data_IF_747420617391
#
_entry.id   IF_747420617391
#
_cell.length_a   1.000
_cell.length_b   1.000
_cell.length_c   1.000
_cell.angle_alpha   90.00
_cell.angle_beta   90.00
_cell.angle_gamma   90.00
#
_symmetry.space_group_name_H-M   'P 1'
#
loop_
_entity.id
_entity.type
_entity.pdbx_description
1 polymer ?
#
# COMPACT_ATOMS: atom_id res chain seq x y z
N UNK A 1 35.23 28.30 9.90
CA UNK A 1 35.18 26.72 10.39
C UNK A 1 33.53 25.91 10.12
N UNK A 2 33.89 24.73 9.51
CA UNK A 2 32.03 24.30 8.99
C UNK A 2 31.42 24.81 7.95
N UNK A 3 31.15 24.10 7.13
CA UNK A 3 30.11 24.31 5.95
C UNK A 3 28.59 23.78 6.45
N UNK A 4 27.82 23.97 5.87
CA UNK A 4 26.20 23.13 6.12
C UNK A 4 25.71 24.14 4.30
N UNK A 5 26.40 23.32 3.61
CA UNK A 5 25.16 22.72 2.13
C UNK A 5 24.04 22.64 2.09
N UNK A 6 23.41 23.76 1.88
CA UNK A 6 21.97 23.36 1.98
C UNK A 6 21.91 22.28 0.21
N UNK A 7 21.83 21.22 0.30
CA UNK A 7 21.64 20.60 -1.01
C UNK A 7 20.00 20.60 -1.34
N UNK A 8 19.48 21.07 -1.72
CA UNK A 8 18.46 21.43 -2.09
C UNK A 8 18.84 20.34 -3.59
N UNK A 9 18.24 19.33 -3.82
CA UNK A 9 18.57 17.64 -4.86
C UNK A 9 17.44 17.56 -4.67
N UNK A 10 16.11 18.19 -4.88
CA UNK A 10 15.77 17.16 -6.35
C UNK A 10 15.71 17.84 -7.39
N UNK A 11 15.42 16.72 -8.86
CA UNK A 11 14.89 15.55 -8.81
C UNK A 11 16.02 14.33 -9.30
N UNK A 12 15.02 13.20 -9.15
CA UNK A 12 15.06 12.20 -10.53
C UNK A 12 13.32 12.06 -11.00
N UNK A 13 12.46 12.90 -10.99
CA UNK A 13 11.07 12.81 -11.51
C UNK A 13 11.19 12.91 -13.77
N UNK A 14 12.21 11.72 -13.93
CA UNK A 14 11.93 11.19 -15.63
C UNK A 14 12.49 10.09 -15.62
N UNK A 15 10.99 8.70 -14.81
CA UNK A 15 10.97 7.79 -15.32
C UNK A 15 9.93 7.50 -15.57
N UNK A 16 9.58 8.27 -16.35
CA UNK A 16 8.52 8.74 -17.51
C UNK A 16 8.93 7.57 -18.75
N UNK A 17 9.15 6.30 -18.16
CA UNK A 17 9.27 5.27 -19.56
C UNK A 17 8.35 5.84 -20.52
N UNK A 18 9.03 6.28 -21.52
CA UNK A 18 8.30 6.66 -22.78
C UNK A 18 7.48 5.10 -23.55
N UNK A 19 6.28 5.38 -23.62
CA UNK A 19 5.40 4.20 -24.05
C UNK A 19 4.67 3.11 -22.78
N UNK A 20 4.95 3.36 -21.96
CA UNK A 20 4.27 2.45 -21.07
C UNK A 20 3.04 3.31 -20.53
N UNK A 21 1.45 2.72 -20.78
CA UNK A 21 0.58 3.32 -20.37
C UNK A 21 0.30 3.47 -19.23
N UNK A 22 -0.95 4.14 -18.85
CA UNK A 22 -1.00 4.89 -17.36
C UNK A 22 -1.23 3.24 -16.17
N UNK A 23 -1.00 3.10 -15.27
CA UNK A 23 -0.90 2.48 -14.34
C UNK A 23 -0.52 0.80 -14.55
N UNK A 24 0.91 0.98 -15.37
CA UNK A 24 1.52 -0.07 -16.18
C UNK A 24 2.77 0.01 -14.84
N UNK A 25 3.53 -1.06 -15.21
CA UNK A 25 4.71 -1.22 -14.29
C UNK A 25 6.14 -0.33 -14.85
N UNK A 26 6.22 0.31 -13.86
CA UNK A 26 7.66 1.53 -13.89
C UNK A 26 6.89 2.53 -14.33
N UNK A 27 5.63 2.55 -14.71
CA UNK A 27 5.14 4.13 -15.09
C UNK A 27 4.93 5.50 -13.97
N UNK A 28 5.41 6.30 -13.82
CA UNK A 28 5.45 7.42 -12.89
C UNK A 28 4.28 8.44 -13.57
N UNK A 29 3.73 9.27 -12.72
CA UNK A 29 2.77 10.76 -12.77
C UNK A 29 3.48 11.24 -11.74
N UNK A 30 3.67 12.28 -11.62
CA UNK A 30 4.35 13.51 -10.57
C UNK A 30 5.03 12.74 -9.32
N UNK A 31 6.13 11.63 -9.46
CA UNK A 31 6.50 10.82 -8.64
C UNK A 31 5.51 10.21 -7.65
N UNK A 32 4.82 9.66 -8.02
CA UNK A 32 3.46 8.84 -7.95
C UNK A 32 3.36 7.43 -8.28
N UNK A 33 3.60 6.33 -7.79
CA UNK A 33 2.99 5.37 -8.93
C UNK A 33 1.78 4.24 -8.13
N UNK A 34 1.17 3.51 -9.24
CA UNK A 34 0.00 3.13 -9.84
C UNK A 34 0.21 1.89 -8.41
N UNK A 35 -0.48 1.49 -7.30
CA UNK A 35 -0.32 0.25 -6.78
C UNK A 35 -2.07 -0.59 -6.38
N UNK A 36 -2.02 -2.13 -7.00
CA UNK A 36 -3.67 -2.70 -6.78
C UNK A 36 -3.99 -2.82 -5.85
N UNK A 37 -4.13 -2.68 -5.21
CA UNK A 37 -5.08 -3.06 -3.29
C UNK A 37 -6.00 -3.89 -3.78
N UNK A 38 -5.52 -5.04 -2.81
CA UNK A 38 -7.09 -6.30 -2.95
C UNK A 38 -7.39 -6.25 -1.70
N UNK A 39 -8.81 -6.23 -1.57
CA UNK A 39 -8.49 -6.60 0.16
C UNK A 39 -9.60 -8.22 0.14
N UNK A 40 -9.26 -8.92 1.59
CA UNK A 40 -9.61 -10.35 1.84
C UNK A 40 -11.38 -10.61 1.96
N UNK A 41 -11.78 -9.42 1.95
CA UNK A 41 -13.13 -8.70 2.34
C UNK A 41 -14.39 -8.42 1.56
N UNK A 42 -13.53 -7.79 0.05
CA UNK A 42 -14.38 -7.39 -0.77
C UNK A 42 -14.20 -7.83 -2.14
N UNK A 43 -15.00 -7.83 -3.00
CA UNK A 43 -15.24 -8.42 -4.46
C UNK A 43 -14.33 -7.36 -5.42
N UNK A 44 -13.77 -6.28 -4.75
CA UNK A 44 -13.19 -5.41 -5.93
C UNK A 44 -12.14 -4.84 -5.41
N UNK A 45 -11.17 -5.32 -6.34
CA UNK A 45 -10.06 -4.15 -6.17
C UNK A 45 -9.73 -2.93 -6.48
N UNK A 46 -8.79 -2.39 -5.63
CA UNK A 46 -8.84 -0.33 -6.46
C UNK A 46 -7.22 -0.93 -6.43
N UNK A 47 -7.28 0.51 -7.72
CA UNK A 47 -5.50 0.72 -7.65
C UNK A 47 -6.03 2.34 -7.18
N UNK A 48 -4.69 3.05 -7.04
CA UNK A 48 -4.49 4.52 -6.29
C UNK A 48 -3.01 4.32 -6.33
N UNK A 49 -2.67 5.71 -6.75
CA UNK A 49 -1.35 6.50 -6.82
C UNK A 49 -1.51 6.67 -5.63
N UNK A 50 0.55 6.47 -4.87
CA UNK A 50 1.17 6.55 -4.08
C UNK A 50 2.33 7.00 -4.27
N UNK A 51 2.80 8.19 -3.76
CA UNK A 51 4.31 8.97 -3.88
C UNK A 51 5.34 7.71 -3.57
N UNK A 52 5.80 7.49 -4.70
CA UNK A 52 6.97 6.82 -4.45
C UNK A 52 8.22 6.95 -3.57
N UNK A 53 7.75 8.17 -2.51
CA UNK A 53 8.99 8.56 -1.92
C UNK A 53 8.70 7.98 -0.37
N UNK A 54 7.27 7.44 -0.02
CA UNK A 54 6.98 6.75 1.11
C UNK A 54 7.76 6.02 1.51
N UNK A 55 7.96 5.57 2.77
CA UNK A 55 8.62 4.57 3.62
C UNK A 55 7.13 3.08 3.12
N UNK A 56 7.92 1.99 3.49
CA UNK A 56 6.95 0.93 3.63
C UNK A 56 5.61 1.03 4.62
N UNK A 57 6.54 1.45 6.08
CA UNK A 57 5.39 2.07 7.20
C UNK A 57 4.09 3.33 6.84
N UNK A 58 4.62 4.28 6.34
CA UNK A 58 3.76 5.06 5.61
C UNK A 58 2.69 4.78 4.88
N UNK A 59 3.26 3.95 3.58
CA UNK A 59 2.49 3.19 2.96
C UNK A 59 1.32 2.06 3.87
N UNK A 60 1.74 1.42 4.46
CA UNK A 60 0.90 0.51 4.85
C UNK A 60 -0.04 1.36 5.88
N UNK A 61 0.25 2.29 6.50
CA UNK A 61 -0.61 3.02 7.38
C UNK A 61 -1.66 4.14 6.53
N UNK A 62 -1.56 4.36 5.20
CA UNK A 62 -1.90 4.67 4.49
C UNK A 62 -3.06 3.80 3.69
N UNK A 63 -2.80 2.34 3.45
CA UNK A 63 -3.53 1.36 2.67
C UNK A 63 -4.61 1.11 3.91
N UNK A 64 -4.44 0.82 5.40
CA UNK A 64 -5.02 0.60 6.06
C UNK A 64 -6.13 1.63 6.56
N UNK A 65 -5.82 3.05 6.67
CA UNK A 65 -6.69 3.96 6.92
C UNK A 65 -7.89 4.09 5.76
N UNK A 66 -6.97 3.99 4.46
CA UNK A 66 -8.22 3.78 3.29
C UNK A 66 -9.46 2.49 3.50
N UNK A 67 -8.79 1.30 3.08
CA UNK A 67 -9.53 0.20 3.65
C UNK A 67 -10.38 0.19 4.93
N UNK A 68 -9.91 0.89 5.70
CA UNK A 68 -10.99 1.05 7.36
C UNK A 68 -12.49 2.57 6.55
N UNK A 69 -11.90 2.91 5.86
CA UNK A 69 -13.23 3.52 5.23
C UNK A 69 -14.35 3.19 4.90
N UNK A 70 -13.91 1.73 4.02
CA UNK A 70 -14.69 1.08 3.10
C UNK A 70 -15.87 -0.05 3.73
N UNK A 71 -16.39 -0.54 2.90
CA UNK A 71 -18.31 -1.13 3.40
C UNK A 71 -17.51 -2.51 3.82
N UNK A 72 -17.76 -3.14 5.21
CA UNK A 72 -17.69 -4.53 5.56
C UNK A 72 -16.44 -4.18 6.88
N UNK A 73 -15.71 -3.05 6.81
CA UNK A 73 -15.07 -2.06 8.01
C UNK A 73 -15.90 -2.27 9.24
N UNK A 74 -17.00 -1.78 9.07
CA UNK A 74 -17.63 -1.32 10.04
C UNK A 74 -17.83 -2.61 10.88
N UNK A 75 -17.95 -3.57 10.21
CA UNK A 75 -18.14 -4.88 11.28
C UNK A 75 -16.83 -5.67 11.57
N UNK A 76 -15.76 -4.80 12.12
CA UNK A 76 -14.47 -5.17 12.25
C UNK A 76 -14.49 -5.35 14.72
N UNK A 77 -14.40 -6.04 14.67
CA UNK A 77 -14.41 -6.79 16.18
C UNK A 77 -13.15 -6.33 16.84
N UNK A 78 -13.49 -5.87 18.34
CA UNK A 78 -12.10 -5.42 19.04
C UNK A 78 -11.09 -7.02 18.82
N UNK A 79 -9.64 -6.30 18.91
CA UNK A 79 -8.50 -6.72 18.81
C UNK A 79 -8.16 -7.47 17.60
N UNK A 80 -9.05 -7.46 16.33
CA UNK A 80 -8.47 -8.12 15.04
C UNK A 80 -7.78 -6.70 14.47
N UNK A 81 -7.25 -6.92 13.78
CA UNK A 81 -5.72 -6.68 12.87
C UNK A 81 -6.13 -6.54 11.05
N UNK A 82 -5.42 -5.42 10.33
CA UNK A 82 -5.65 -5.61 9.33
C UNK A 82 -3.74 -5.80 8.88
N UNK A 83 -3.41 -6.65 7.67
CA UNK A 83 -2.22 -6.98 7.46
C UNK A 83 -2.45 -7.01 6.21
N UNK A 84 -0.88 -5.80 5.85
CA UNK A 84 -1.20 -5.61 4.35
C UNK A 84 0.09 -6.61 3.98
N UNK A 85 -0.21 -7.37 2.76
CA UNK A 85 1.24 -8.19 2.11
C UNK A 85 1.21 -8.17 0.83
N UNK A 86 2.13 -8.19 0.45
CA UNK A 86 3.15 -8.48 -0.81
C UNK A 86 3.38 -9.33 -1.10
N UNK A 87 2.80 -10.27 -2.29
CA UNK A 87 3.63 -11.53 -2.73
C UNK A 87 3.65 -12.71 -1.53
N UNK A 88 2.65 -12.39 -0.90
CA UNK A 88 2.35 -13.59 0.52
C UNK A 88 2.85 -13.01 0.99
N UNK A 89 3.61 -12.13 1.25
CA UNK A 89 4.91 -11.63 2.59
C UNK A 89 3.94 -10.30 3.25
N UNK A 90 3.88 -10.34 4.81
CA UNK A 90 3.55 -9.55 5.18
C UNK A 90 4.61 -8.10 5.05
N UNK A 91 3.88 -6.62 4.88
CA UNK A 91 4.75 -5.81 4.80
C UNK A 91 4.78 -5.13 6.21
N UNK A 92 5.73 -4.71 7.17
CA UNK A 92 6.31 -4.15 8.33
C UNK A 92 5.86 -2.62 8.04
N UNK A 93 4.49 -2.52 9.02
CA UNK A 93 4.27 -1.51 9.33
C UNK A 93 5.32 -0.13 10.17
N UNK A 94 6.21 -0.86 10.32
CA UNK A 94 7.17 -0.06 11.40
C UNK A 94 8.34 0.05 10.28
N UNK A 95 8.28 -0.26 9.03
CA UNK A 95 9.57 0.17 8.37
C UNK A 95 9.29 1.27 7.96
N UNK A 96 10.42 2.51 8.66
CA UNK A 96 10.32 3.42 8.06
C UNK A 96 11.60 3.79 7.44
N UNK A 97 12.60 3.00 7.07
CA UNK A 97 13.33 3.17 6.33
C UNK A 97 13.64 2.77 4.86
N UNK A 98 13.02 1.77 4.27
CA UNK A 98 12.95 0.77 3.05
C UNK A 98 11.47 1.97 2.28
N UNK A 99 12.33 2.64 1.20
CA UNK A 99 11.40 3.54 0.08
C UNK A 99 10.78 2.38 -0.28
N UNK A 100 9.08 2.90 -0.83
CA UNK A 100 8.27 2.25 -1.77
C UNK A 100 8.65 1.60 -3.11
N UNK A 101 9.65 2.78 -3.70
CA UNK A 101 10.46 2.77 -4.82
C UNK A 101 11.60 1.84 -4.82
N UNK A 102 12.32 1.45 -3.93
CA UNK A 102 13.12 0.27 -3.73
C UNK A 102 12.32 -1.03 -3.78
N UNK A 103 11.00 -1.18 -2.85
CA UNK A 103 10.27 -2.11 -2.86
C UNK A 103 9.56 -3.16 -4.09
N UNK A 104 8.90 -1.97 -5.07
CA UNK A 104 7.84 -1.96 -5.78
C UNK A 104 8.52 -0.72 -6.89
N UNK A 105 7.70 -1.28 -8.48
CA UNK A 105 8.14 -0.59 -9.60
C UNK A 105 6.91 -0.13 -10.27
N UNK A 106 6.04 -0.67 -9.46
CA UNK A 106 4.18 -0.05 -9.87
C UNK A 106 3.61 -0.93 -10.63
N UNK A 107 2.24 -0.90 -10.42
CA UNK A 107 1.03 -1.77 -11.15
C UNK A 107 0.95 -3.29 -10.59
N UNK A 108 2.04 -3.08 -9.25
CA UNK A 108 2.17 -4.53 -8.19
C UNK A 108 1.32 -4.76 -7.64
N UNK A 109 0.10 -6.13 -7.15
CA UNK A 109 -0.23 -6.19 -6.13
C UNK A 109 0.04 -6.29 -4.62
N UNK A 110 -0.48 -5.75 -4.01
CA UNK A 110 -1.03 -5.82 -2.33
C UNK A 110 -2.51 -6.17 -1.79
N UNK A 111 -2.58 -6.85 -0.95
CA UNK A 111 -3.37 -7.33 -0.32
C UNK A 111 -3.79 -7.18 1.09
N UNK A 112 -4.89 -6.13 1.18
CA UNK A 112 -4.80 -6.01 2.28
C UNK A 112 -5.99 -7.43 3.20
N UNK A 113 -5.45 -7.92 4.21
CA UNK A 113 -6.04 -8.47 5.17
C UNK A 113 -6.80 -8.81 6.43
N UNK A 114 -7.48 -9.36 6.86
CA UNK A 114 -8.11 -8.93 8.36
C UNK A 114 -7.43 -10.07 8.44
N UNK A 115 -7.62 -10.05 10.40
CA UNK A 115 -7.23 -11.25 11.16
C UNK A 115 -7.33 -11.00 12.27
N UNK A 116 -8.32 -11.95 13.04
CA UNK A 116 -8.51 -12.14 14.31
C UNK A 116 -7.39 -12.04 15.30
N UNK A 117 -7.73 -11.58 17.11
CA UNK A 117 -6.83 -11.60 17.80
C UNK A 117 -5.93 -12.69 18.04
N UNK A 118 -6.47 -14.06 17.36
CA UNK A 118 -5.56 -15.09 17.43
C UNK A 118 -4.37 -15.28 16.05
N UNK A 119 -4.62 -14.48 15.50
CA UNK A 119 -3.96 -14.01 14.17
C UNK A 119 -4.75 -15.39 13.06
N UNK A 120 -5.85 -15.75 12.92
CA UNK A 120 -6.16 -16.59 12.37
C UNK A 120 -7.19 -15.44 11.41
N UNK A 121 -6.93 -15.54 9.82
CA UNK A 121 -7.23 -15.18 8.69
C UNK A 121 -8.43 -15.21 8.33
N UNK A 122 -9.64 -13.81 8.75
CA UNK A 122 -10.95 -14.08 8.33
C UNK A 122 -11.54 -13.58 6.88
N UNK A 123 -12.37 -13.93 6.65
CA UNK A 123 -13.76 -13.92 5.57
C UNK A 123 -14.51 -13.47 5.07
N UNK A 124 -15.29 -12.03 4.69
CA UNK A 124 -16.28 -11.78 4.76
C UNK A 124 -16.72 -12.64 3.71
N UNK A 125 -18.32 -12.85 3.74
CA UNK A 125 -18.98 -12.65 2.79
C UNK A 125 -20.32 -12.38 2.75
N UNK A 126 -20.67 -10.92 2.15
CA UNK A 126 -21.67 -10.41 2.18
C UNK A 126 -23.12 -11.32 2.27
N UNK A 127 -24.02 -10.42 2.94
CA UNK A 127 -24.86 -11.21 3.71
C UNK A 127 -25.31 -12.78 5.15
N UNK A 128 -23.10 -12.94 4.98
CA UNK A 128 -23.46 -13.88 5.91
C UNK A 128 -22.38 -13.48 7.01
N UNK A 129 -21.78 -12.37 7.09
CA UNK A 129 -20.73 -11.65 7.59
C UNK A 129 -19.20 -11.96 7.89
N UNK A 130 -18.60 -12.15 9.20
CA UNK A 130 -17.09 -12.46 8.79
C UNK A 130 -17.03 -14.06 9.66
N UNK A 131 -16.14 -14.46 9.09
CA UNK A 131 -15.92 -16.05 9.78
C UNK A 131 -14.09 -16.46 8.84
#
# INVERSE_FOLDING_TARGET
>A
MAFYTRSTVYPPSRRNVKGKGAMKKDHRTNGEMWINIMRSWGGFSRGAYFNENLTIGEFVGQVVRDVSTEEGFQYFQEGWYVEVQSRRKALDSDDHVMMLNERFNGAERVTAKVFNEYGDAMTYTFGQGWH
#
